data_IF_046619502764
#
_entry.id   IF_046619502764
#
_cell.length_a   1.000
_cell.length_b   1.000
_cell.length_c   1.000
_cell.angle_alpha   90.00
_cell.angle_beta   90.00
_cell.angle_gamma   90.00
#
_symmetry.space_group_name_H-M   'P 1'
#
loop_
_entity.id
_entity.type
_entity.pdbx_description
1 polymer ?
#
# COMPACT_ATOMS: atom_id res chain seq x y z
N UNK A 1 4.56 27.86 -8.38
CA UNK A 1 3.59 27.13 -6.58
C UNK A 1 2.50 25.97 -7.61
N UNK A 2 2.76 25.09 -8.61
CA UNK A 2 1.53 24.65 -9.42
C UNK A 2 0.96 23.54 -8.48
N UNK A 3 -0.16 23.24 -7.97
CA UNK A 3 -0.71 22.52 -7.55
C UNK A 3 -1.02 21.27 -8.68
N UNK A 4 -0.03 20.40 -8.83
CA UNK A 4 -0.19 19.36 -9.68
C UNK A 4 -1.27 18.19 -9.01
N UNK A 5 -2.69 17.89 -9.92
CA UNK A 5 -3.63 17.64 -9.41
C UNK A 5 -3.62 16.29 -9.09
N UNK A 6 -3.59 15.27 -8.15
CA UNK A 6 -3.72 14.44 -7.82
C UNK A 6 -4.64 13.58 -8.58
N UNK A 7 -4.20 12.12 -9.96
CA UNK A 7 -5.30 11.92 -10.09
C UNK A 7 -4.60 10.37 -9.24
N UNK A 8 -5.42 10.00 -8.60
CA UNK A 8 -6.07 8.33 -8.13
C UNK A 8 -6.70 8.24 -9.24
N UNK A 9 -6.07 7.43 -10.40
CA UNK A 9 -6.25 6.45 -11.29
C UNK A 9 -6.44 4.76 -10.53
N UNK A 10 -8.10 4.79 -10.09
CA UNK A 10 -8.13 3.35 -9.34
C UNK A 10 -8.36 2.50 -10.76
N UNK A 11 -7.39 1.26 -10.48
CA UNK A 11 -7.38 0.33 -11.01
C UNK A 11 -8.47 -0.34 -10.71
N UNK A 12 -10.17 -0.25 -11.04
CA UNK A 12 -10.97 -1.10 -10.61
C UNK A 12 -10.64 -2.98 -10.47
N UNK A 13 -10.56 -3.51 -9.40
CA UNK A 13 -11.32 -4.84 -9.06
C UNK A 13 -11.36 -4.81 -7.47
N UNK A 14 -12.66 -4.21 -7.90
CA UNK A 14 -13.69 -4.73 -6.86
C UNK A 14 -13.08 -4.71 -5.02
N UNK A 15 -12.41 -5.29 -5.12
CA UNK A 15 -12.03 -5.50 -3.34
C UNK A 15 -10.88 -5.48 -2.54
N UNK A 16 -9.56 -4.91 -3.46
CA UNK A 16 -8.30 -4.36 -3.14
C UNK A 16 -8.12 -2.91 -2.41
N UNK A 17 -7.47 -2.85 -1.07
CA UNK A 17 -7.00 -1.84 -1.02
C UNK A 17 -5.58 -1.22 -1.60
N UNK A 18 -5.69 -0.52 -2.78
CA UNK A 18 -4.61 -0.60 -3.10
C UNK A 18 -4.19 1.07 -3.78
N UNK A 19 -3.51 2.10 -3.54
CA UNK A 19 -3.32 3.08 -3.41
C UNK A 19 -1.95 3.09 -3.96
N UNK A 20 -2.55 3.59 -5.80
CA UNK A 20 -1.66 3.95 -6.62
C UNK A 20 -1.00 5.43 -6.44
N UNK A 21 0.12 5.93 -6.61
CA UNK A 21 0.29 7.21 -7.20
C UNK A 21 1.27 7.06 -8.38
N UNK A 22 0.34 8.29 -9.46
CA UNK A 22 1.07 7.76 -10.59
C UNK A 22 1.06 9.65 -10.88
N UNK A 23 2.11 10.52 -10.48
CA UNK A 23 3.00 11.35 -11.44
C UNK A 23 3.66 11.68 -12.33
N UNK A 24 3.89 12.42 -13.16
CA UNK A 24 4.60 12.61 -14.18
C UNK A 24 5.49 11.65 -14.84
N UNK A 25 5.74 10.77 -15.59
CA UNK A 25 6.53 10.27 -16.24
C UNK A 25 7.49 9.33 -14.92
N UNK A 26 7.04 8.99 -14.04
CA UNK A 26 7.41 8.76 -12.76
C UNK A 26 6.60 7.27 -12.32
N UNK A 27 6.92 6.11 -12.28
CA UNK A 27 6.69 5.19 -11.04
C UNK A 27 6.74 4.94 -10.12
N UNK A 28 5.63 4.97 -9.21
CA UNK A 28 5.98 5.12 -7.82
C UNK A 28 5.69 3.39 -7.14
N UNK A 29 6.04 2.93 -6.40
CA UNK A 29 6.09 1.91 -5.48
C UNK A 29 4.30 1.48 -4.90
N UNK A 30 3.31 0.65 -5.20
CA UNK A 30 2.02 0.94 -4.36
C UNK A 30 2.19 0.82 -3.25
N UNK A 31 1.58 1.57 -2.25
CA UNK A 31 1.36 1.55 -0.83
C UNK A 31 0.16 0.55 -0.25
N UNK A 32 0.16 -0.51 0.62
CA UNK A 32 -0.81 -1.50 1.07
C UNK A 32 -0.87 -1.29 2.53
N UNK A 33 -2.00 -1.74 2.88
CA UNK A 33 -1.90 -1.71 4.48
C UNK A 33 -1.71 -3.14 5.06
N UNK A 34 -1.06 -3.99 4.18
CA UNK A 34 -0.49 -5.41 4.51
C UNK A 34 -0.14 -5.95 2.97
N UNK A 35 0.65 -7.30 3.43
CA UNK A 35 1.14 -7.48 2.03
C UNK A 35 0.08 -8.74 1.38
N UNK A 36 -1.16 -8.92 1.97
CA UNK A 36 -1.76 -9.62 0.89
C UNK A 36 -2.40 -9.06 -0.07
N UNK A 37 -2.53 -8.00 -0.42
CA UNK A 37 -3.03 -7.88 -2.01
C UNK A 37 -1.87 -8.44 -2.80
N UNK A 38 -1.07 -7.77 -2.87
CA UNK A 38 -0.01 -7.76 -3.96
C UNK A 38 0.98 -9.33 -3.42
N UNK A 39 1.25 -9.73 -2.49
CA UNK A 39 1.66 -11.10 -2.26
C UNK A 39 1.02 -12.02 -2.91
N UNK A 40 -0.15 -11.95 -2.57
CA UNK A 40 -1.00 -13.01 -2.62
C UNK A 40 -2.15 -12.80 -4.28
N UNK A 41 -3.03 -11.97 -3.88
CA UNK A 41 -4.66 -11.49 -4.45
C UNK A 41 -4.29 -10.92 -6.16
N UNK A 42 -3.07 -9.59 -6.00
CA UNK A 42 -3.24 -9.81 -7.43
C UNK A 42 -2.10 -10.69 -8.14
N UNK A 43 -1.54 -11.34 -7.50
CA UNK A 43 -0.91 -12.53 -8.60
C UNK A 43 -1.93 -13.90 -8.83
N UNK A 44 -2.77 -13.95 -7.84
CA UNK A 44 -3.80 -14.75 -8.44
C UNK A 44 -5.21 -14.43 -9.08
N UNK A 45 -5.12 -12.93 -9.26
CA UNK A 45 -6.18 -12.73 -10.12
C UNK A 45 -5.23 -12.35 -11.58
N UNK A 46 -4.13 -12.18 -12.00
CA UNK A 46 -3.78 -12.42 -12.96
C UNK A 46 -3.83 -13.83 -13.43
N UNK A 47 -3.08 -14.85 -12.59
CA UNK A 47 -3.48 -16.65 -13.28
C UNK A 47 -4.64 -16.42 -13.78
N UNK A 48 -5.86 -16.30 -12.94
CA UNK A 48 -7.36 -16.44 -13.54
C UNK A 48 -7.70 -16.03 -14.50
N UNK A 49 -7.27 -14.41 -14.96
CA UNK A 49 -7.26 -13.73 -15.85
C UNK A 49 -6.59 -14.14 -17.18
N UNK A 50 -5.89 -14.52 -17.35
CA UNK A 50 -4.60 -15.24 -18.48
C UNK A 50 -3.54 -13.74 -18.60
N UNK A 51 -3.53 -13.05 -17.55
CA UNK A 51 -2.64 -11.82 -17.61
C UNK A 51 -1.28 -11.72 -17.28
N UNK A 52 -0.13 -11.46 -17.49
CA UNK A 52 1.00 -11.83 -17.39
C UNK A 52 1.02 -10.26 -15.80
N UNK A 53 1.79 -10.62 -14.55
CA UNK A 53 1.55 -10.14 -13.62
C UNK A 53 2.92 -8.94 -13.99
N UNK A 54 2.14 -7.49 -13.89
CA UNK A 54 2.17 -6.29 -14.25
C UNK A 54 3.84 -5.51 -13.42
N UNK A 55 5.19 -5.38 -14.10
CA UNK A 55 6.02 -5.16 -13.32
C UNK A 55 6.15 -4.20 -11.82
N UNK A 56 5.18 -3.43 -12.36
CA UNK A 56 4.44 -2.15 -11.20
C UNK A 56 3.78 -2.86 -9.94
N UNK A 57 3.45 -3.73 -9.76
CA UNK A 57 2.71 -4.80 -8.61
C UNK A 57 4.53 -6.10 -8.01
N UNK A 58 5.47 -5.82 -8.49
CA UNK A 58 6.61 -6.56 -7.83
C UNK A 58 7.14 -5.84 -7.12
N UNK A 59 7.01 -4.53 -6.73
CA UNK A 59 7.36 -3.93 -5.43
C UNK A 59 6.75 -2.78 -4.80
N UNK A 60 6.33 -2.71 -3.45
CA UNK A 60 5.32 -2.28 -2.78
C UNK A 60 5.74 -1.72 -1.25
N UNK A 61 5.52 -0.71 -0.77
CA UNK A 61 5.47 -0.24 0.34
C UNK A 61 4.05 -0.75 1.60
N UNK A 62 4.52 -1.74 2.81
CA UNK A 62 3.26 -2.05 3.50
C UNK A 62 3.39 -1.53 4.90
N UNK A 63 2.34 -0.33 4.62
CA UNK A 63 2.19 1.00 5.80
C UNK A 63 2.30 0.31 7.15
N UNK A 64 2.05 -1.11 7.54
CA UNK A 64 2.50 -1.39 8.68
C UNK A 64 3.78 -2.07 9.31
N UNK A 65 4.59 -1.81 8.37
CA UNK A 65 5.84 -2.52 8.43
C UNK A 65 6.52 -0.66 8.62
N UNK A 66 6.52 -0.37 7.84
CA UNK A 66 7.02 1.61 8.05
C UNK A 66 6.32 1.97 9.42
N UNK A 67 5.32 1.88 9.63
CA UNK A 67 4.14 2.28 11.05
C UNK A 67 4.78 1.60 12.24
N UNK A 68 5.33 0.45 11.83
CA UNK A 68 5.97 -0.50 13.12
C UNK A 68 7.42 -0.38 13.32
N UNK A 69 8.46 0.45 12.34
CA UNK A 69 9.94 0.70 12.80
C UNK A 69 9.43 1.92 12.98
N UNK A 70 8.85 2.81 12.32
CA UNK A 70 8.46 4.41 12.53
C UNK A 70 8.42 4.93 14.11
N UNK A 71 6.97 4.22 14.79
CA UNK A 71 6.37 4.58 15.44
C UNK A 71 6.80 3.59 16.46
N UNK A 72 7.48 2.57 16.62
CA UNK A 72 7.66 1.66 17.30
C UNK A 72 6.60 1.01 18.26
N UNK A 73 5.38 0.71 17.35
CA UNK A 73 4.54 -0.21 18.15
C UNK A 73 3.69 -0.62 16.76
N UNK A 74 3.22 -1.52 17.19
CA UNK A 74 2.69 -2.38 15.83
C UNK A 74 1.18 -2.54 15.25
N UNK A 75 0.31 -2.15 14.41
CA UNK A 75 -1.12 -1.56 13.50
C UNK A 75 -1.29 -3.06 13.14
N UNK A 76 -2.52 -3.56 13.29
CA UNK A 76 -3.23 -4.86 13.11
C UNK A 76 -3.85 -4.85 11.69
N UNK A 77 -3.91 -3.18 11.38
CA UNK A 77 -4.22 -2.75 9.87
C UNK A 77 -5.04 -1.34 9.78
N UNK A 78 -5.25 -1.29 8.73
CA UNK A 78 -5.96 0.36 8.53
C UNK A 78 -6.12 1.04 9.81
N UNK A 79 -7.45 0.72 10.21
CA UNK A 79 -8.44 1.27 11.24
C UNK A 79 -7.85 1.20 12.54
N UNK A 80 -6.60 0.13 12.90
CA UNK A 80 -6.02 0.36 13.69
C UNK A 80 -4.50 1.34 13.72
N UNK A 81 -4.40 1.65 12.54
CA UNK A 81 -3.18 3.29 12.20
C UNK A 81 -4.22 4.64 12.31
N UNK A 82 -4.81 4.49 11.85
CA UNK A 82 -6.18 5.54 12.02
C UNK A 82 -6.65 5.86 13.60
N UNK A 83 -6.89 4.84 14.19
CA UNK A 83 -7.34 5.19 15.63
C UNK A 83 -6.52 5.62 16.56
N UNK A 84 -4.59 4.85 16.04
CA UNK A 84 -3.55 5.46 16.60
C UNK A 84 -3.33 6.88 16.56
N UNK A 85 -3.67 7.20 15.11
CA UNK A 85 -3.28 8.46 14.82
C UNK A 85 -4.30 9.61 15.44
N UNK A 86 -5.46 8.70 15.46
CA UNK A 86 -6.62 10.18 15.96
C UNK A 86 -7.34 10.34 14.73
N UNK A 87 -7.04 9.18 13.35
CA UNK A 87 -8.08 9.96 12.24
C UNK A 87 -9.38 9.31 12.25
N UNK A 88 -10.19 9.97 12.42
CA UNK A 88 -11.31 9.68 11.62
C UNK A 88 -11.74 8.89 10.27
N UNK A 89 -12.61 7.34 10.53
CA UNK A 89 -13.01 6.44 9.55
C UNK A 89 -13.68 7.54 8.67
N UNK A 90 -13.39 8.00 7.32
CA UNK A 90 -14.22 8.53 5.58
C UNK A 90 -14.96 7.06 4.76
N UNK A 91 -16.37 7.09 4.98
CA UNK A 91 -17.00 6.04 4.07
C UNK A 91 -17.17 4.74 4.93
N UNK A 92 -17.20 4.05 4.11
CA UNK A 92 -17.62 2.68 5.37
C UNK A 92 -16.41 1.53 4.54
N UNK A 93 -16.14 1.27 5.84
CA UNK A 93 -14.95 0.20 6.05
C UNK A 93 -15.37 -1.16 4.82
N UNK A 94 -14.34 -1.96 4.10
CA UNK A 94 -14.55 -2.80 3.44
C UNK A 94 -15.14 -2.58 1.89
N UNK A 95 -14.99 -0.72 1.80
CA UNK A 95 -15.18 -0.52 0.22
C UNK A 95 -13.81 0.21 -0.46
N UNK A 96 -13.34 -1.03 -0.97
CA UNK A 96 -11.86 -0.61 -1.64
C UNK A 96 -11.48 0.79 -2.10
N UNK A 97 -12.29 1.51 -2.24
CA UNK A 97 -12.05 3.01 -2.61
C UNK A 97 -12.02 3.90 -1.55
N UNK A 98 -12.90 3.61 -0.74
CA UNK A 98 -12.88 4.31 0.68
C UNK A 98 -11.51 3.75 1.88
N UNK A 99 -11.36 2.54 1.74
CA UNK A 99 -10.35 2.07 2.20
C UNK A 99 -9.12 2.94 1.91
N UNK A 100 -8.87 2.69 0.28
CA UNK A 100 -7.65 3.72 -0.35
C UNK A 100 -7.59 4.83 -0.04
N UNK A 101 -9.03 5.51 0.27
CA UNK A 101 -8.74 7.35 0.41
C UNK A 101 -8.07 7.08 1.95
N UNK A 102 -8.71 6.46 3.10
CA UNK A 102 -8.03 5.68 4.43
C UNK A 102 -6.75 5.95 4.45
N UNK A 103 -6.04 4.73 3.62
CA UNK A 103 -4.79 4.32 3.69
C UNK A 103 -3.79 5.80 3.50
N UNK A 104 -4.61 6.24 2.02
CA UNK A 104 -3.67 7.42 1.40
C UNK A 104 -3.63 8.95 2.58
N UNK A 105 -4.78 8.91 3.59
CA UNK A 105 -4.60 9.52 5.09
C UNK A 105 -3.38 9.17 6.20
N UNK A 106 -3.77 8.02 6.00
CA UNK A 106 -3.03 7.63 7.19
C UNK A 106 -1.13 7.46 6.54
N UNK A 107 -1.32 7.54 5.46
CA UNK A 107 0.42 7.57 4.67
C UNK A 107 0.99 8.80 4.81
N UNK A 108 -0.35 10.18 4.43
CA UNK A 108 0.16 11.49 4.67
C UNK A 108 0.44 11.99 6.07
N UNK A 109 -0.54 11.52 7.22
CA UNK A 109 0.22 11.89 8.37
C UNK A 109 1.63 10.84 8.84
N UNK A 110 1.73 9.71 8.41
CA UNK A 110 3.10 9.13 8.48
C UNK A 110 3.85 10.42 7.89
N UNK A 111 3.60 10.69 6.71
CA UNK A 111 4.96 11.75 6.46
C UNK A 111 5.00 13.28 6.63
N UNK A 112 4.00 13.47 7.74
CA UNK A 112 4.08 14.78 8.04
C UNK A 112 4.67 14.98 9.69
N UNK A 113 4.57 13.33 9.74
CA UNK A 113 5.55 13.41 11.22
C UNK A 113 7.15 13.07 11.06
N UNK A 114 7.48 12.70 9.54
CA UNK A 114 8.76 12.59 8.78
C UNK A 114 9.53 11.07 8.89
N UNK A 115 8.60 10.12 8.56
CA UNK A 115 8.16 8.89 8.79
C UNK A 115 8.75 8.69 6.89
N UNK A 116 10.01 7.69 6.76
CA UNK A 116 10.30 7.51 5.19
C UNK A 116 9.99 6.64 4.36
N UNK A 117 9.26 6.93 3.55
CA UNK A 117 8.39 5.76 2.66
C UNK A 117 9.61 5.29 1.65
N UNK A 118 9.92 3.79 2.22
CA UNK A 118 10.97 3.07 0.93
C UNK A 118 10.15 2.14 1.06
N UNK A 119 10.58 0.72 0.14
CA UNK A 119 9.78 -0.26 -0.18
C UNK A 119 10.33 -1.39 0.35
N UNK A 120 9.45 -1.93 1.00
CA UNK A 120 8.76 -3.17 2.25
C UNK A 120 9.43 -4.30 2.08
N UNK A 121 8.77 -4.63 0.57
CA UNK A 121 8.87 -5.79 0.00
C UNK A 121 8.98 -6.18 -2.16
N UNK A 122 9.74 -6.65 -2.64
CA UNK A 122 10.08 -7.05 -3.81
C UNK A 122 9.89 -8.12 -4.02
N UNK A 123 9.00 -8.51 -4.79
CA UNK A 123 9.00 -10.57 -5.92
C UNK A 123 9.50 -10.32 -6.63
N UNK A 124 10.33 -11.52 -6.56
CA UNK A 124 11.51 -11.92 -7.45
C UNK A 124 11.00 -12.17 -9.04
N UNK A 125 11.46 -11.63 -10.14
CA UNK A 125 11.50 -12.18 -11.07
C UNK A 125 10.88 -13.95 -11.32
N UNK A 126 11.96 -14.36 -11.05
CA UNK A 126 12.53 -15.50 -11.83
C UNK A 126 11.79 -17.19 -10.53
N UNK A 127 11.70 -16.48 -9.53
CA UNK A 127 11.16 -17.80 -8.55
C UNK A 127 9.90 -17.36 -7.62
N UNK A 128 8.89 -16.27 -8.37
CA UNK A 128 7.64 -15.81 -7.66
C UNK A 128 8.05 -15.34 -5.73
N UNK A 129 9.01 -15.93 -5.58
CA UNK A 129 9.45 -15.72 -4.28
C UNK A 129 8.84 -13.80 -3.58
N UNK A 130 8.96 -13.89 -2.70
CA UNK A 130 8.77 -12.06 -2.15
C UNK A 130 9.94 -12.37 -0.67
N UNK A 131 10.87 -10.96 -1.19
CA UNK A 131 11.93 -10.75 -0.13
C UNK A 131 11.22 -9.44 0.04
N UNK A 132 11.13 -9.52 1.62
CA UNK A 132 10.83 -8.63 2.56
C UNK A 132 12.16 -7.55 3.02
N UNK A 133 12.46 -6.71 2.58
CA UNK A 133 13.33 -6.09 3.16
C UNK A 133 13.61 -5.25 4.46
N UNK A 134 12.64 -5.43 5.65
CA UNK A 134 12.81 -4.71 6.89
C UNK A 134 12.99 -6.11 7.57
N UNK A 135 13.97 -6.57 8.65
CA UNK A 135 13.87 -7.21 9.67
C UNK A 135 12.81 -7.23 10.72
N UNK A 136 12.41 -5.61 11.00
CA UNK A 136 11.08 -6.02 11.98
C UNK A 136 10.21 -5.56 11.21
N UNK A 137 8.86 -6.38 11.04
CA UNK A 137 8.11 -6.62 10.04
C UNK A 137 7.17 -7.16 11.31
N UNK A 138 5.60 -7.55 10.51
CA UNK A 138 4.34 -7.69 10.97
C UNK A 138 4.29 -9.01 10.45
N UNK A 139 4.32 -10.17 11.09
CA UNK A 139 4.32 -11.34 10.61
C UNK A 139 2.90 -11.81 10.00
#
# INVERSE_FOLDING_TARGET
>A
MSYSSCICNLVSLTTFEVCFFQFSDKSYPVATSGNWDLKTKVPQQCKVSGIKLPPYFREWINLKDIYLNFYGREATGMISMMRQQGIQLLGSHHLGLDDAKNIARVLQHMLVDGAIMQITARRNPDSQNVDFLFENRIR
#
